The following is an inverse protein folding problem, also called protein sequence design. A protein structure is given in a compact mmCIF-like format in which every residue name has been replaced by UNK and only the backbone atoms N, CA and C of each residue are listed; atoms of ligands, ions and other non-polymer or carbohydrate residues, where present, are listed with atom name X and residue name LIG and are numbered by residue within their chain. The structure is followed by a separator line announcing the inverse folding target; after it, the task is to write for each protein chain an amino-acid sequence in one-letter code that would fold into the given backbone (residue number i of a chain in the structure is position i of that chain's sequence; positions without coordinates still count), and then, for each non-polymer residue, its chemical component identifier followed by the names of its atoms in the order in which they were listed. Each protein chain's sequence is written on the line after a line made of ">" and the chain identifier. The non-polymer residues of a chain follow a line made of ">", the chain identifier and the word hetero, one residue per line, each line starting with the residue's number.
data_IF_084578715577
#
_entry.id   IF_084578715577
#
_cell.length_a   1.000
_cell.length_b   1.000
_cell.length_c   1.000
_cell.angle_alpha   90.00
_cell.angle_beta   90.00
_cell.angle_gamma   90.00
#
_symmetry.space_group_name_H-M   'P 1'
#
loop_
_entity.id
_entity.type
_entity.pdbx_description
1 polymer ?
#
# COMPACT_ATOMS: atom_id res chain seq x y z
N UNK A 1 14.01 -33.49 -3.14
CA UNK A 1 13.65 -32.42 -3.78
C UNK A 1 14.29 -31.20 -3.23
N UNK A 2 14.70 -30.57 -3.46
CA UNK A 2 15.39 -29.21 -3.20
C UNK A 2 14.18 -28.50 -2.41
N UNK A 3 14.39 -27.86 -1.59
CA UNK A 3 13.49 -26.87 -0.91
C UNK A 3 13.78 -25.36 -1.10
N UNK A 4 13.35 -24.38 -1.94
CA UNK A 4 14.49 -22.98 -2.49
C UNK A 4 13.69 -22.15 -1.79
N UNK A 5 14.27 -20.95 -1.10
CA UNK A 5 13.90 -19.92 -1.09
C UNK A 5 13.65 -18.81 -2.33
N UNK A 6 12.14 -18.75 -2.56
CA UNK A 6 11.60 -17.95 -3.55
C UNK A 6 10.90 -16.21 -2.96
N UNK A 7 11.70 -15.17 -3.70
CA UNK A 7 10.92 -14.37 -3.41
C UNK A 7 10.03 -13.59 -4.69
N UNK A 8 9.60 -13.52 -3.90
CA UNK A 8 7.44 -13.03 -4.73
C UNK A 8 6.98 -12.15 -4.47
N UNK A 9 6.41 -11.09 -5.14
CA UNK A 9 5.54 -10.19 -5.27
C UNK A 9 4.38 -10.73 -4.54
N UNK A 10 3.78 -11.68 -4.63
CA UNK A 10 3.26 -12.20 -3.71
C UNK A 10 2.89 -13.81 -3.05
N UNK A 11 3.18 -13.65 -2.14
CA UNK A 11 4.07 -14.96 -1.59
C UNK A 11 2.60 -16.49 -1.65
N UNK A 12 2.56 -17.05 -1.11
CA UNK A 12 1.68 -18.15 -0.41
C UNK A 12 2.53 -17.85 0.96
N UNK A 13 1.63 -17.47 1.68
CA UNK A 13 1.75 -17.14 3.31
C UNK A 13 2.08 -18.36 4.09
N UNK A 14 1.87 -19.78 3.59
CA UNK A 14 2.01 -21.10 4.70
C UNK A 14 3.09 -21.92 3.84
N UNK A 15 3.49 -21.19 2.79
CA UNK A 15 4.90 -21.95 2.26
C UNK A 15 5.99 -21.37 2.92
N UNK A 16 6.50 -21.85 4.12
CA UNK A 16 7.70 -21.26 4.99
C UNK A 16 8.92 -20.14 3.94
N UNK A 17 9.29 -20.92 2.32
CA UNK A 17 10.65 -20.64 2.01
C UNK A 17 10.41 -19.76 0.93
N UNK A 18 8.55 -19.12 1.15
CA UNK A 18 8.20 -18.51 -0.05
C UNK A 18 8.17 -17.19 0.85
N UNK A 19 8.69 -15.49 0.52
CA UNK A 19 8.93 -14.59 0.65
C UNK A 19 8.22 -13.07 0.06
N UNK A 20 7.31 -12.79 0.56
CA UNK A 20 6.95 -11.45 -0.02
C UNK A 20 7.66 -10.38 -0.03
N UNK A 21 7.95 -9.96 -1.27
CA UNK A 21 8.70 -8.78 -1.71
C UNK A 21 7.74 -7.74 -2.12
N UNK A 22 7.68 -6.12 -1.99
CA UNK A 22 7.05 -4.94 -2.11
C UNK A 22 6.99 -4.81 -3.47
N UNK A 23 5.75 -4.60 -4.59
CA UNK A 23 5.91 -4.24 -5.56
C UNK A 23 6.25 -3.15 -5.51
N UNK A 24 7.21 -2.57 -6.78
CA UNK A 24 8.14 -1.49 -6.97
C UNK A 24 7.39 -0.51 -7.29
N UNK A 25 7.84 0.59 -6.44
CA UNK A 25 6.85 1.75 -6.62
C UNK A 25 7.05 3.08 -7.75
N UNK A 26 6.44 3.82 -7.78
CA UNK A 26 6.80 4.74 -8.52
C UNK A 26 7.57 5.51 -8.12
N UNK A 27 8.15 6.36 -6.87
CA UNK A 27 9.55 6.55 -6.57
C UNK A 27 10.55 5.81 -6.53
N UNK A 28 11.68 6.32 -6.76
CA UNK A 28 12.73 5.47 -6.94
C UNK A 28 14.14 7.03 -6.74
N UNK A 29 14.58 7.12 -5.40
CA UNK A 29 14.77 7.96 -4.84
C UNK A 29 16.67 7.39 -5.43
N UNK A 30 17.90 8.66 -5.43
CA UNK A 30 19.31 8.38 -5.19
C UNK A 30 19.93 8.99 -4.58
N UNK A 31 19.33 9.31 -3.55
CA UNK A 31 19.95 9.51 -2.35
C UNK A 31 19.30 9.85 -1.23
N UNK A 32 19.65 10.05 -0.07
CA UNK A 32 19.14 9.65 1.29
C UNK A 32 18.16 10.92 1.30
N UNK A 33 19.05 12.36 0.48
CA UNK A 33 18.16 13.48 1.08
C UNK A 33 16.90 13.16 -0.42
N UNK A 34 16.62 13.13 -1.51
CA UNK A 34 15.45 12.63 -2.09
C UNK A 34 14.26 11.96 -1.16
N UNK A 35 14.78 10.82 0.13
CA UNK A 35 14.16 10.57 0.76
C UNK A 35 12.95 11.46 1.50
N UNK A 36 14.30 12.01 2.09
CA UNK A 36 13.89 13.10 3.06
C UNK A 36 13.32 14.61 2.65
N UNK A 37 13.15 14.72 1.61
CA UNK A 37 12.32 15.60 0.51
C UNK A 37 11.20 15.61 0.31
N UNK A 38 11.46 13.81 0.21
CA UNK A 38 9.92 13.37 -0.18
C UNK A 38 9.19 13.28 1.04
N UNK A 39 9.48 12.55 2.50
CA UNK A 39 9.06 12.79 3.95
C UNK A 39 8.37 14.21 3.93
N UNK A 40 9.44 15.25 3.57
CA UNK A 40 9.12 16.89 4.22
C UNK A 40 7.76 17.17 3.46
N UNK A 41 8.04 16.92 1.84
CA UNK A 41 6.70 17.24 0.79
C UNK A 41 4.90 16.24 1.26
N UNK A 42 5.27 15.36 2.06
CA UNK A 42 4.39 14.62 2.30
C UNK A 42 3.46 15.18 3.75
N UNK A 43 4.52 15.34 4.37
CA UNK A 43 4.06 16.22 5.89
C UNK A 43 3.29 17.30 5.53
N UNK A 44 3.83 18.11 4.85
CA UNK A 44 3.32 19.41 4.46
C UNK A 44 2.04 19.19 3.15
N UNK A 45 1.88 18.42 2.75
CA UNK A 45 0.79 18.66 1.58
C UNK A 45 -0.98 18.72 2.32
N UNK A 46 -1.28 19.42 1.46
CA UNK A 46 -3.24 19.19 2.27
C UNK A 46 -3.67 18.67 1.58
N UNK A 47 -4.50 17.80 2.16
CA UNK A 47 -5.05 16.24 2.00
C UNK A 47 -6.65 16.78 1.53
N UNK A 48 -6.85 17.47 0.55
CA UNK A 48 -7.87 18.03 0.10
C UNK A 48 -9.43 16.97 0.06
N UNK A 49 -8.90 15.32 -0.03
CA UNK A 49 -9.83 14.78 -0.35
C UNK A 49 -9.88 13.56 0.82
N UNK A 50 -10.80 12.79 1.51
CA UNK A 50 -11.08 12.07 2.73
C UNK A 50 -10.82 11.01 2.03
N UNK A 51 -11.24 10.23 1.43
CA UNK A 51 -11.14 9.21 0.40
C UNK A 51 -10.82 9.29 -0.89
N UNK A 52 -9.85 8.68 -1.63
CA UNK A 52 -9.61 8.13 -3.11
C UNK A 52 -9.59 7.05 -3.52
N UNK A 53 -10.31 6.61 -4.22
CA UNK A 53 -9.88 5.43 -4.91
C UNK A 53 -9.53 5.67 -6.58
N UNK A 54 -8.40 5.07 -6.72
CA UNK A 54 -8.22 4.54 -8.19
C UNK A 54 -8.67 3.14 -8.43
N UNK A 55 -9.26 3.01 -9.52
CA UNK A 55 -10.15 1.77 -9.71
C UNK A 55 -10.74 1.63 -11.46
N UNK A 56 -11.31 0.22 -12.24
CA UNK A 56 -11.99 0.18 -12.77
C UNK A 56 -13.07 -0.91 -12.50
N UNK A 57 -14.27 -0.84 -12.79
CA UNK A 57 -15.35 -1.82 -12.84
C UNK A 57 -15.27 -2.79 -13.62
N UNK A 58 -15.61 -3.97 -13.08
CA UNK A 58 -16.02 -4.78 -14.09
C UNK A 58 -17.74 -5.35 -14.68
N UNK A 59 -17.61 -5.03 -15.77
CA UNK A 59 -18.97 -5.13 -16.54
C UNK A 59 -19.67 -6.35 -16.08
N UNK A 60 -18.67 -7.47 -15.91
CA UNK A 60 -19.68 -8.64 -16.12
C UNK A 60 -19.49 -9.53 -14.25
N UNK A 61 -19.06 -8.26 -13.15
CA UNK A 61 -19.15 -8.64 -11.77
C UNK A 61 -19.69 -7.34 -10.78
N UNK A 62 -20.95 -6.91 -11.36
CA UNK A 62 -21.67 -6.10 -10.77
C UNK A 62 -21.27 -6.04 -9.08
N UNK A 63 -21.48 -7.61 -8.80
CA UNK A 63 -21.03 -7.31 -7.14
C UNK A 63 -19.91 -7.97 -6.51
N UNK A 64 -18.87 -7.59 -7.34
CA UNK A 64 -17.93 -7.36 -6.60
C UNK A 64 -17.51 -6.35 -5.85
N UNK A 65 -16.46 -6.85 -5.06
CA UNK A 65 -16.25 -5.33 -4.08
C UNK A 65 -15.76 -4.26 -4.51
N UNK A 66 -15.16 -4.62 -5.56
CA UNK A 66 -14.49 -2.96 -6.66
C UNK A 66 -16.09 -2.30 -7.24
N UNK A 67 -16.77 -3.02 -7.88
CA UNK A 67 -18.29 -1.89 -8.16
C UNK A 67 -18.93 -1.11 -6.82
N UNK A 68 -18.57 -2.06 -6.19
CA UNK A 68 -19.61 -1.92 -4.48
C UNK A 68 -18.76 -0.49 -4.21
N UNK A 69 -17.51 -0.57 -4.71
CA UNK A 69 -16.69 0.85 -3.27
C UNK A 69 -16.62 1.89 -4.56
N UNK A 70 -16.74 1.58 -6.13
CA UNK A 70 -16.79 2.58 -7.17
C UNK A 70 -18.18 2.98 -6.66
N UNK A 71 -19.50 2.28 -6.68
CA UNK A 71 -20.64 3.02 -6.42
C UNK A 71 -20.59 3.99 -5.28
N UNK A 72 -20.16 3.18 -3.94
CA UNK A 72 -20.24 4.29 -2.65
C UNK A 72 -19.29 5.32 -2.84
N UNK A 73 -18.26 5.25 -3.34
CA UNK A 73 -17.33 6.22 -3.65
C UNK A 73 -17.66 7.61 -4.53
N UNK A 74 -18.65 7.51 -5.98
CA UNK A 74 -19.15 8.30 -6.95
C UNK A 74 -20.39 8.89 -6.42
N UNK A 75 -20.58 8.02 -5.09
CA UNK A 75 -21.89 8.74 -4.20
C UNK A 75 -21.57 9.88 -3.66
N UNK A 76 -20.37 9.88 -2.86
CA UNK A 76 -20.02 10.64 -1.51
C UNK A 76 -19.23 11.25 -2.23
N UNK A 77 -19.31 12.78 -1.66
CA UNK A 77 -18.40 14.32 -2.13
C UNK A 77 -17.45 14.12 -1.49
N UNK A 78 -17.22 13.50 -0.38
CA UNK A 78 -15.62 13.05 0.17
C UNK A 78 -14.79 12.00 -0.50
N UNK A 79 -15.05 11.45 -1.15
CA UNK A 79 -14.38 10.67 -2.18
C UNK A 79 -13.39 10.94 -3.43
N UNK A 80 -12.73 11.04 -3.75
CA UNK A 80 -12.12 11.25 -5.44
C UNK A 80 -12.15 9.73 -6.29
N UNK A 81 -13.02 9.76 -6.90
CA UNK A 81 -12.81 8.49 -7.43
C UNK A 81 -11.49 9.34 -9.44
N UNK A 82 -10.97 8.00 -9.34
CA UNK A 82 -10.26 8.12 -10.59
C UNK A 82 -10.58 6.50 -11.23
N UNK A 83 -11.23 6.89 -12.30
CA UNK A 83 -11.34 5.66 -13.47
C UNK A 83 -10.05 4.83 -14.00
N UNK A 84 -9.90 4.44 -13.97
CA UNK A 84 -8.95 3.48 -14.83
C UNK A 84 -8.84 2.67 -15.75
N UNK A 85 -10.64 2.72 -16.14
CA UNK A 85 -10.64 1.94 -17.34
C UNK A 85 -10.00 1.95 -18.84
N UNK A 86 -9.40 3.16 -18.93
CA UNK A 86 -8.53 3.84 -20.22
C UNK A 86 -7.55 3.73 -19.83
N UNK A 87 -6.59 3.13 -18.66
CA UNK A 87 -4.80 3.49 -18.80
C UNK A 87 -4.70 4.55 -18.00
N UNK A 88 -5.16 5.56 -17.87
CA UNK A 88 -5.03 6.37 -16.39
C UNK A 88 -4.53 6.33 -15.73
N UNK A 89 -4.92 5.08 -14.80
CA UNK A 89 -3.23 4.84 -13.58
C UNK A 89 -1.94 3.83 -14.14
N UNK A 90 -1.86 3.68 -14.96
CA UNK A 90 -0.65 3.22 -15.75
C UNK A 90 0.75 4.73 -15.78
N UNK A 91 0.11 6.03 -15.54
CA UNK A 91 0.77 7.29 -15.50
C UNK A 91 1.13 7.42 -13.64
N UNK A 92 2.34 7.34 -13.39
CA UNK A 92 2.87 8.54 -11.83
C UNK A 92 2.07 8.98 -11.80
N UNK A 93 1.98 9.85 -12.42
CA UNK A 93 1.50 11.35 -12.00
C UNK A 93 0.44 11.89 -11.04
N UNK A 94 -0.54 11.08 -11.87
CA UNK A 94 -2.21 10.92 -11.50
C UNK A 94 -2.03 10.25 -10.35
N UNK A 95 -1.71 9.08 -10.39
CA UNK A 95 -1.96 8.36 -9.08
C UNK A 95 -1.41 9.03 -7.88
N UNK A 96 0.11 9.13 -7.97
CA UNK A 96 0.83 10.09 -6.92
C UNK A 96 0.09 11.45 -6.33
N UNK A 97 -0.70 12.36 -7.66
CA UNK A 97 -0.96 13.62 -7.10
C UNK A 97 -2.63 13.05 -6.54
N UNK A 98 -3.18 11.95 -6.86
CA UNK A 98 -4.37 11.16 -6.19
C UNK A 98 -4.02 11.15 -4.69
N UNK A 99 -2.80 10.36 -4.38
CA UNK A 99 -2.54 9.72 -3.36
C UNK A 99 -1.86 10.62 -2.22
N UNK A 100 -1.19 11.67 -2.47
CA UNK A 100 -0.64 12.82 -2.32
C UNK A 100 -1.83 13.66 -1.41
N UNK A 101 -3.12 13.78 -2.39
CA UNK A 101 -3.97 14.43 -1.76
C UNK A 101 -5.75 13.79 -0.97
N UNK A 102 -5.12 12.51 -0.63
CA UNK A 102 -6.11 11.87 0.30
C UNK A 102 -5.69 11.73 1.80
N UNK A 103 -6.61 11.67 2.63
CA UNK A 103 -6.46 10.99 3.95
C UNK A 103 -6.54 9.47 3.66
N UNK A 104 -7.41 8.65 3.11
CA UNK A 104 -7.66 7.25 2.76
C UNK A 104 -7.10 6.82 1.37
N UNK A 105 -6.86 5.53 1.08
CA UNK A 105 -7.07 5.14 -0.04
C UNK A 105 -7.52 3.84 -0.06
N UNK A 106 -8.03 3.48 -0.63
CA UNK A 106 -9.05 2.41 -1.22
C UNK A 106 -8.55 1.16 -1.84
N UNK A 107 -8.19 0.01 -0.93
CA UNK A 107 -7.12 -0.73 -1.83
C UNK A 107 -7.80 -2.00 -1.61
N UNK A 108 -8.78 -2.66 -2.29
CA UNK A 108 -9.49 -3.87 -2.66
C UNK A 108 -8.65 -4.81 -2.90
N UNK A 109 -9.01 -5.81 -3.51
CA UNK A 109 -8.38 -6.79 -4.06
C UNK A 109 -8.79 -7.21 -5.25
N UNK A 110 -7.88 -7.54 -6.35
CA UNK A 110 -8.37 -7.60 -8.48
C UNK A 110 -8.01 -9.00 -8.13
N UNK A 111 -7.80 -9.01 -9.47
CA UNK A 111 -7.36 -10.36 -10.28
C UNK A 111 -6.50 -11.25 -9.24
N UNK A 112 -5.22 -10.17 -8.55
CA UNK A 112 -4.78 -10.95 -7.61
C UNK A 112 -4.89 -10.50 -6.14
N UNK A 113 -4.71 -11.36 -4.94
CA UNK A 113 -4.92 -10.60 -3.76
C UNK A 113 -3.61 -9.32 -3.46
N UNK A 114 -2.84 -9.33 -3.86
CA UNK A 114 -1.74 -8.48 -4.05
C UNK A 114 -2.34 -7.26 -5.17
N UNK A 115 -1.84 -5.78 -4.38
CA UNK A 115 -1.48 -4.87 -5.58
C UNK A 115 -0.35 -4.12 -5.70
N UNK A 116 0.06 -3.47 -6.23
CA UNK A 116 1.27 -2.62 -6.37
C UNK A 116 0.61 -1.21 -5.99
N UNK A 117 -0.74 -0.40 -5.75
CA UNK A 117 -1.71 0.26 -6.01
C UNK A 117 -1.26 0.65 -4.11
N UNK A 118 -1.01 -0.43 -3.29
CA UNK A 118 -1.02 -0.48 -1.84
C UNK A 118 0.08 0.55 -1.69
N UNK A 119 1.19 0.13 -2.52
CA UNK A 119 2.64 0.55 -1.90
C UNK A 119 2.73 2.03 -2.59
N UNK A 120 1.97 2.05 -3.79
CA UNK A 120 2.19 3.45 -3.85
C UNK A 120 1.04 4.75 -2.73
N UNK A 121 -0.20 4.03 -2.28
CA UNK A 121 -0.53 4.64 -1.21
C UNK A 121 0.30 5.14 -0.17
N UNK A 122 1.32 3.82 0.39
CA UNK A 122 2.30 3.87 1.48
C UNK A 122 3.19 5.26 1.08
N UNK A 123 3.81 5.00 -0.18
CA UNK A 123 4.93 6.03 0.03
C UNK A 123 4.51 7.01 -0.24
N UNK A 124 2.67 7.26 -0.90
CA UNK A 124 2.28 8.84 -0.87
C UNK A 124 1.84 9.38 0.45
N UNK A 125 2.15 8.48 1.71
CA UNK A 125 1.00 8.79 2.85
C UNK A 125 0.10 8.94 3.11
N UNK A 126 -0.59 7.95 2.13
CA UNK A 126 -1.92 7.88 2.26
C UNK A 126 -2.71 6.90 3.29
N UNK A 127 -3.62 7.14 3.79
CA UNK A 127 -3.63 5.71 4.51
C UNK A 127 -4.64 4.32 3.88
N UNK A 128 -3.86 3.22 3.87
CA UNK A 128 -4.48 2.30 3.02
C UNK A 128 -5.97 1.39 3.42
N UNK A 129 -6.93 1.40 3.03
CA UNK A 129 -8.19 1.08 3.50
C UNK A 129 -8.16 -0.37 2.99
N UNK A 130 -7.95 -1.64 3.55
CA UNK A 130 -7.45 -2.75 3.22
C UNK A 130 -8.79 -3.61 3.33
N UNK A 131 -8.88 -4.57 2.12
CA UNK A 131 -10.47 -5.27 2.47
C UNK A 131 -9.55 -7.04 2.51
N UNK A 132 -9.30 -6.98 2.26
CA UNK A 132 -8.61 -8.61 2.43
C UNK A 132 -7.41 -8.49 3.21
N UNK A 133 -7.13 -9.85 4.21
CA UNK A 133 -6.08 -9.68 4.83
C UNK A 133 -4.74 -10.24 3.89
N UNK A 134 -4.84 -10.77 3.03
CA UNK A 134 -4.04 -11.72 1.84
C UNK A 134 -3.79 -10.18 0.86
N UNK A 135 -4.19 -9.04 1.10
CA UNK A 135 -3.54 -8.18 0.12
C UNK A 135 -2.60 -7.23 0.82
N UNK A 136 -2.30 -7.67 2.51
CA UNK A 136 -0.60 -6.76 2.13
C UNK A 136 -0.70 -7.96 3.76
N UNK A 137 -1.59 -7.70 4.84
CA UNK A 137 -0.97 -8.62 6.12
C UNK A 137 -0.04 -9.89 6.30
N UNK A 138 -0.72 -10.66 5.29
CA UNK A 138 0.16 -12.15 5.34
C UNK A 138 0.84 -12.09 4.08
N UNK A 139 1.19 -11.18 3.38
CA UNK A 139 2.42 -10.98 2.54
C UNK A 139 3.79 -10.39 2.57
N UNK A 140 4.11 -9.87 3.40
CA UNK A 140 4.93 -8.95 3.55
C UNK A 140 5.99 -9.09 4.48
N UNK A 141 5.81 -9.77 5.37
CA UNK A 141 6.75 -9.72 7.07
C UNK A 141 7.95 -9.07 6.99
N UNK A 142 9.15 -8.91 6.05
CA UNK A 142 10.49 -7.97 6.08
C UNK A 142 9.66 -6.51 5.85
N UNK A 143 8.83 -6.60 5.19
CA UNK A 143 8.54 -4.91 4.98
C UNK A 143 7.29 -4.43 5.66
N UNK A 144 6.24 -5.03 6.06
CA UNK A 144 5.24 -3.98 7.02
C UNK A 144 5.44 -4.83 8.51
N UNK A 145 4.84 -3.88 9.71
CA UNK A 145 5.22 -4.32 10.80
C UNK A 145 3.71 -5.44 11.34
N UNK A 146 3.94 -6.15 11.63
CA UNK A 146 2.36 -6.99 12.27
C UNK A 146 1.26 -6.38 13.17
N UNK A 147 1.39 -5.06 13.37
CA UNK A 147 0.67 -4.09 14.30
C UNK A 147 -0.28 -3.55 12.84
N UNK A 148 -0.84 -3.85 12.30
CA UNK A 148 -1.41 -3.31 11.26
C UNK A 148 -2.25 -1.64 11.21
N UNK A 149 -2.41 -1.69 12.60
CA UNK A 149 -3.51 -0.54 12.78
C UNK A 149 -2.66 0.86 12.56
N UNK A 150 -1.07 0.42 12.96
CA UNK A 150 -0.54 1.72 12.94
C UNK A 150 -0.12 1.91 11.68
N UNK A 151 -0.88 1.90 10.48
CA UNK A 151 -0.16 2.19 8.76
C UNK A 151 -1.12 2.13 8.27
N UNK A 152 -2.62 1.26 8.71
CA UNK A 152 -3.66 0.95 7.96
C UNK A 152 -5.09 0.52 8.70
N UNK A 153 -5.93 0.56 7.88
CA UNK A 153 -7.51 0.20 8.31
C UNK A 153 -7.80 -0.69 7.61
N UNK A 154 -8.85 -1.81 8.11
CA UNK A 154 -9.06 -3.13 8.11
C UNK A 154 -10.51 -2.58 8.13
N UNK A 155 -11.34 -3.01 6.82
CA UNK A 155 -12.45 -3.03 6.95
C UNK A 155 -12.90 -4.35 5.73
N UNK A 156 -13.66 -5.37 6.77
CA UNK A 156 -13.70 -6.87 6.15
C UNK A 156 -14.67 -6.81 4.71
N UNK A 157 -14.24 -7.38 3.28
CA UNK A 157 -15.01 -7.24 1.96
C UNK A 157 -16.65 -7.73 2.17
N UNK A 158 -16.22 -8.98 3.18
CA UNK A 158 -17.78 -9.53 3.17
C UNK A 158 -19.07 -8.49 4.07
N UNK A 159 -18.48 -7.79 4.41
CA UNK A 159 -19.59 -6.76 5.58
C UNK A 159 -19.76 -5.99 4.40
N UNK A 160 -19.10 -5.16 3.50
CA UNK A 160 -19.09 -4.56 2.31
C UNK A 160 -20.06 -4.62 1.58
N UNK A 161 -19.77 -6.23 0.60
CA UNK A 161 -20.39 -6.70 0.00
C UNK A 161 -22.12 -6.66 0.79
N UNK A 162 -22.36 -7.41 1.95
CA UNK A 162 -23.30 -7.61 2.38
C UNK A 162 -24.17 -6.40 2.73
N UNK A 163 -23.17 -5.12 2.44
CA UNK A 163 -24.28 -3.89 2.66
C UNK A 163 -24.15 -3.71 4.08
N UNK A 164 -23.41 -3.88 5.13
CA UNK A 164 -23.24 -3.92 6.74
C UNK A 164 -22.78 -2.66 7.32
N UNK A 165 -21.73 -2.25 6.23
CA UNK A 165 -20.74 -1.50 6.48
C UNK A 165 -20.79 -0.37 5.26
N UNK A 166 -21.20 1.15 5.89
CA UNK A 166 -20.55 1.92 4.82
C UNK A 166 -19.22 2.43 4.92
N UNK A 167 -18.27 2.47 3.80
CA UNK A 167 -17.03 2.59 3.84
C UNK A 167 -16.49 4.06 3.91
N UNK A 168 -17.33 5.14 3.33
CA UNK A 168 -17.80 6.44 3.44
C UNK A 168 -17.54 6.65 4.98
N UNK A 169 -18.58 6.36 5.53
CA UNK A 169 -19.64 6.78 6.98
C UNK A 169 -18.44 5.90 7.91
N UNK A 170 -18.09 4.98 7.93
CA UNK A 170 -17.08 4.29 8.81
C UNK A 170 -15.78 5.02 8.93
N UNK A 171 -14.90 5.17 7.66
CA UNK A 171 -13.74 6.39 7.30
C UNK A 171 -13.91 7.99 8.01
N UNK A 172 -14.94 8.22 8.08
CA UNK A 172 -15.74 9.50 8.40
C UNK A 172 -14.93 9.32 10.75
N UNK A 173 -15.91 8.32 10.73
CA UNK A 173 -15.28 8.18 12.19
C UNK A 173 -14.32 8.34 12.60
N UNK A 174 -13.05 8.17 11.87
CA UNK A 174 -11.90 8.26 12.46
C UNK A 174 -11.66 9.62 12.97
N UNK A 175 -10.91 9.87 14.17
CA UNK A 175 -10.28 10.76 14.57
C UNK A 175 -9.29 11.10 14.33
N UNK A 176 -9.11 13.00 13.72
CA UNK A 176 -7.76 13.57 13.05
C UNK A 176 -6.53 12.87 13.64
N UNK A 177 -6.90 13.04 14.84
CA UNK A 177 -5.13 12.61 15.59
C UNK A 177 -5.10 11.24 14.68
N UNK A 178 -5.83 10.23 15.01
CA UNK A 178 -5.50 8.67 14.80
C UNK A 178 -4.56 8.50 13.08
N UNK A 179 -5.61 9.52 12.36
CA UNK A 179 -4.84 9.79 10.52
C UNK A 179 -4.07 10.46 10.77
N UNK A 180 -3.44 11.16 11.66
CA UNK A 180 -2.02 11.54 11.51
C UNK A 180 -1.02 10.83 12.24
N UNK A 181 -0.98 10.20 13.36
CA UNK A 181 -0.43 9.02 13.52
C UNK A 181 0.05 8.13 12.92
N UNK A 182 -1.20 7.46 11.97
CA UNK A 182 -1.21 6.46 11.13
C UNK A 182 -0.20 7.16 9.81
N UNK A 183 -0.17 8.13 9.59
CA UNK A 183 0.46 8.81 8.49
C UNK A 183 1.98 9.42 8.42
N UNK A 184 2.09 9.67 9.95
CA UNK A 184 3.59 9.61 10.79
C UNK A 184 4.34 8.16 10.53
N UNK A 185 3.61 7.19 11.11
CA UNK A 185 4.54 5.89 11.26
C UNK A 185 4.61 5.64 9.58
N UNK A 186 3.80 5.80 8.82
CA UNK A 186 3.77 5.39 7.35
C UNK A 186 5.28 6.29 6.64
N UNK A 187 4.60 7.45 6.69
CA UNK A 187 6.18 8.31 6.36
C UNK A 187 7.75 8.23 6.61
N UNK A 188 7.73 8.02 7.85
CA UNK A 188 8.98 8.02 8.83
C UNK A 188 9.32 6.49 8.84
N UNK A 189 8.77 5.86 8.84
CA UNK A 189 8.76 4.22 9.44
C UNK A 189 8.79 3.01 8.52
N UNK A 190 7.91 3.37 7.26
CA UNK A 190 7.15 2.37 6.34
C UNK A 190 7.99 2.93 4.66
N UNK A 191 8.16 4.08 4.26
CA UNK A 191 8.31 4.56 3.10
C UNK A 191 9.29 4.42 2.64
N UNK A 192 10.59 4.99 3.55
CA UNK A 192 12.06 4.64 3.25
C UNK A 192 12.32 2.98 2.95
N UNK A 193 11.69 2.37 3.81
CA UNK A 193 12.05 0.63 3.32
C UNK A 193 11.11 -0.27 2.82
N UNK A 194 9.91 0.67 1.86
CA UNK A 194 9.33 0.46 1.01
C UNK A 194 9.56 1.10 -0.92
N UNK A 195 10.55 1.89 -0.63
CA UNK A 195 10.90 2.74 -2.24
C UNK A 195 12.16 1.37 -3.20
N UNK A 196 12.62 1.64 -4.50
CA UNK A 196 13.62 0.45 -4.48
C UNK A 196 14.29 2.07 -5.35
N UNK A 197 15.59 2.04 -4.44
CA UNK A 197 16.75 2.79 -4.53
C UNK A 197 17.08 3.31 -6.39
N UNK A 198 17.61 3.41 -7.00
CA UNK A 198 18.03 3.96 -8.11
C UNK A 198 19.28 3.00 -8.53
N UNK A 199 19.59 2.27 -9.14
CA UNK A 199 20.58 1.56 -9.59
C UNK A 199 22.25 2.17 -8.86
N UNK A 200 22.52 3.39 -9.43
CA UNK A 200 23.48 4.18 -8.72
C UNK A 200 23.42 4.82 -7.52
N UNK A 201 21.99 4.59 -7.16
CA UNK A 201 21.68 4.97 -5.65
C UNK A 201 23.22 5.03 -4.71
N UNK A 202 23.20 5.85 -3.64
CA UNK A 202 23.88 5.53 -2.43
C UNK A 202 23.04 6.16 -1.17
N UNK A 203 22.30 5.31 -0.77
CA UNK A 203 21.54 5.34 0.38
C UNK A 203 22.18 4.75 1.63
N UNK A 204 22.63 6.04 2.46
CA UNK A 204 23.84 5.33 3.73
C UNK A 204 23.18 5.74 4.67
N UNK A 205 21.86 6.53 4.98
CA UNK A 205 20.68 6.74 6.23
C UNK A 205 19.40 5.84 6.30
N UNK A 206 19.07 5.34 5.16
CA UNK A 206 18.13 4.26 4.59
C UNK A 206 18.03 3.32 4.23
N UNK A 207 17.49 2.00 4.60
CA UNK A 207 17.60 1.06 3.77
C UNK A 207 15.92 1.05 2.70
N UNK A 208 16.39 0.47 1.18
CA UNK A 208 15.25 -0.09 0.50
C UNK A 208 14.62 -1.02 0.54
N UNK A 209 13.89 -1.35 -0.25
CA UNK A 209 12.75 -2.83 -0.32
C UNK A 209 14.02 -3.94 -0.96
N UNK A 210 14.85 -3.28 -1.60
CA UNK A 210 16.01 -4.55 -1.99
C UNK A 210 16.92 -4.42 -1.23
N UNK A 211 17.44 -3.58 -0.62
CA UNK A 211 18.55 -3.38 0.84
C UNK A 211 18.09 -4.75 2.15
N UNK A 212 16.75 -4.55 1.67
CA UNK A 212 16.08 -4.84 3.08
C UNK A 212 16.06 -6.53 3.36
N UNK A 213 15.62 -6.88 1.68
CA UNK A 213 15.62 -8.36 1.22
C UNK A 213 16.69 -9.27 1.46
N UNK A 214 17.59 -8.27 0.79
CA UNK A 214 18.59 -8.85 0.67
C UNK A 214 19.46 -9.44 2.04
N UNK A 215 19.61 -8.40 3.17
CA UNK A 215 19.81 -8.78 4.31
C UNK A 215 18.94 -9.81 5.34
N UNK A 216 18.33 -9.14 5.09
CA UNK A 216 17.38 -10.61 5.80
C UNK A 216 17.77 -11.92 5.03
N UNK A 217 17.74 -11.97 3.69
CA UNK A 217 18.02 -12.90 3.15
C UNK A 217 19.33 -13.88 3.47
N UNK A 218 20.57 -12.71 3.36
CA UNK A 218 21.90 -13.13 4.10
C UNK A 218 21.40 -13.62 5.85
N UNK A 219 21.28 -13.29 6.32
CA UNK A 219 21.03 -13.47 7.64
C UNK A 219 20.08 -14.91 7.99
N UNK A 220 19.27 -14.82 7.02
CA UNK A 220 18.59 -16.03 7.16
C UNK A 220 19.58 -17.69 6.80
N UNK A 221 20.46 -17.26 5.94
CA UNK A 221 20.88 -18.16 4.96
C UNK A 221 22.24 -18.62 6.27
N UNK A 222 22.98 -17.24 7.07
CA UNK A 222 23.81 -18.35 7.88
C UNK A 222 23.43 -18.38 8.89
N UNK A 223 21.91 -18.58 9.62
CA UNK A 223 21.13 -19.36 10.74
C UNK A 223 21.16 -20.80 10.16
N UNK A 224 21.04 -21.29 8.74
CA UNK A 224 20.75 -22.36 8.12
C UNK A 224 21.72 -22.99 8.38
N UNK A 225 23.27 -22.46 8.45
CA UNK A 225 24.32 -23.20 8.37
C UNK A 225 25.02 -23.39 9.82
N UNK A 226 24.36 -23.31 10.84
CA UNK A 226 24.24 -23.30 12.46
C UNK A 226 23.95 -24.42 12.80
#
# INVERSE_FOLDING_TARGET
>A
MQNPVKLLIERQPWHLNDIGIPHPTFFHPQSDNDITKWQLKLLNESRKSLISFAGAARPDAPESIRSILINQCTSASECKFMNCSSGSCDQPDSIIELFIESEFCLQPPGDSPTRKSVFDSLISGCIPVIFDPFTAYYQYPWHLPEDYKKYSVFIDQEDVRNMKVNVVDRLMKIPAGEKQNMRRYIIYELLPGLVYGDPKSKLEKFQDAFSITMNNLFERLTRVEL
#
